data_IF_998753630159
#
_entry.id   IF_998753630159
#
_cell.length_a   1.000
_cell.length_b   1.000
_cell.length_c   1.000
_cell.angle_alpha   90.00
_cell.angle_beta   90.00
_cell.angle_gamma   90.00
#
_symmetry.space_group_name_H-M   'P 1'
#
loop_
_entity.id
_entity.type
_entity.pdbx_description
1 polymer ?
#
# COMPACT_ATOMS: atom_id res chain seq x y z
N UNK A 1 7.04 20.61 -14.33
CA UNK A 1 6.10 19.24 -15.36
C UNK A 1 5.43 19.35 -15.65
N UNK A 2 4.83 19.54 -17.10
CA UNK A 2 3.54 19.33 -17.44
C UNK A 2 3.20 17.96 -17.96
N UNK A 3 1.64 17.60 -17.48
CA UNK A 3 1.39 16.11 -17.16
C UNK A 3 1.51 15.72 -19.21
N UNK A 4 2.59 15.29 -19.40
CA UNK A 4 2.33 14.23 -21.30
C UNK A 4 1.00 13.53 -21.13
N UNK A 5 0.46 13.99 -22.25
CA UNK A 5 -1.09 13.09 -22.29
C UNK A 5 -0.94 11.43 -22.86
N UNK A 6 -0.77 11.01 -21.54
CA UNK A 6 0.03 9.51 -21.91
C UNK A 6 -1.20 8.44 -23.17
N UNK A 7 -0.77 8.07 -23.57
CA UNK A 7 -1.80 6.43 -23.68
C UNK A 7 -2.63 5.95 -23.30
N UNK A 8 -3.73 5.27 -24.00
CA UNK A 8 -4.76 4.13 -23.16
C UNK A 8 -3.69 2.94 -22.27
N UNK A 9 -2.52 2.42 -23.15
CA UNK A 9 -1.56 1.54 -22.37
C UNK A 9 -1.30 1.48 -21.02
N UNK A 10 -0.69 2.89 -20.78
CA UNK A 10 -0.02 3.44 -19.75
C UNK A 10 -1.35 3.50 -18.79
N UNK A 11 -2.23 4.18 -19.23
CA UNK A 11 -3.26 3.64 -17.72
C UNK A 11 -3.81 2.54 -17.84
N UNK A 12 -4.07 1.65 -18.39
CA UNK A 12 -4.04 -0.06 -18.77
C UNK A 12 -3.36 -0.90 -17.42
N UNK A 13 -1.96 -0.36 -17.93
CA UNK A 13 -0.62 -0.55 -17.10
C UNK A 13 -0.64 -0.22 -15.30
N UNK A 14 -1.42 1.14 -15.43
CA UNK A 14 -1.28 1.80 -13.97
C UNK A 14 -2.44 1.38 -13.52
N UNK A 15 -3.39 0.44 -14.21
CA UNK A 15 -5.20 0.53 -13.21
C UNK A 15 -4.39 -1.29 -13.28
N UNK A 16 -4.04 -2.00 -14.14
CA UNK A 16 -3.94 -3.66 -13.55
C UNK A 16 -2.31 -4.05 -12.95
N UNK A 17 -1.77 -3.02 -12.56
CA UNK A 17 -0.80 -2.49 -11.55
C UNK A 17 -1.50 -2.37 -10.16
N UNK A 18 -2.20 -1.76 -9.94
CA UNK A 18 -3.12 -1.64 -8.55
C UNK A 18 -4.29 -3.06 -8.86
N UNK A 19 -4.65 -3.22 -9.83
CA UNK A 19 -5.36 -4.24 -10.03
C UNK A 19 -4.93 -5.82 -9.62
N UNK A 20 -3.89 -6.34 -9.42
CA UNK A 20 -3.17 -7.53 -9.32
C UNK A 20 -2.57 -7.25 -7.66
N UNK A 21 -2.68 -5.64 -7.55
CA UNK A 21 -2.38 -5.44 -5.71
C UNK A 21 -3.17 -5.36 -4.61
N UNK A 22 -4.52 -5.15 -5.48
CA UNK A 22 -5.37 -5.04 -4.77
C UNK A 22 -6.72 -4.85 -5.00
N UNK A 23 -6.76 -5.49 -6.13
CA UNK A 23 -8.53 -5.01 -6.56
C UNK A 23 -8.84 -6.56 -6.57
N UNK A 24 -9.51 -7.01 -5.72
CA UNK A 24 -9.65 -9.11 -5.13
C UNK A 24 -9.87 -9.57 -6.61
N UNK A 25 -10.83 -9.09 -8.09
CA UNK A 25 -11.21 -9.79 -8.82
C UNK A 25 -10.03 -9.63 -9.71
N UNK A 26 -8.62 -9.31 -9.34
CA UNK A 26 -7.26 -9.47 -10.26
C UNK A 26 -6.20 -10.18 -9.37
N UNK A 27 -6.45 -9.66 -7.90
CA UNK A 27 -5.64 -10.10 -7.14
C UNK A 27 -5.80 -11.46 -7.02
N UNK A 28 -6.82 -12.12 -6.79
CA UNK A 28 -7.10 -13.14 -6.35
C UNK A 28 -7.16 -14.80 -7.85
N UNK A 29 -7.01 -14.17 -8.72
CA UNK A 29 -7.07 -14.52 -10.07
C UNK A 29 -5.28 -15.19 -10.50
N UNK A 30 -5.16 -16.17 -10.12
CA UNK A 30 -3.42 -16.33 -10.42
C UNK A 30 -2.99 -16.27 -11.87
N UNK A 31 -4.27 -17.23 -12.83
CA UNK A 31 -4.02 -16.63 -14.22
C UNK A 31 -4.41 -14.98 -15.21
N UNK A 32 -4.55 -14.61 -14.37
CA UNK A 32 -4.44 -13.10 -14.48
C UNK A 32 -3.02 -12.49 -14.20
N UNK A 33 -2.59 -12.62 -13.20
CA UNK A 33 -1.44 -11.91 -12.48
C UNK A 33 -0.11 -12.31 -13.17
N UNK A 34 -0.45 -14.10 -13.85
CA UNK A 34 0.66 -14.88 -15.32
C UNK A 34 0.84 -14.03 -16.30
N UNK A 35 -0.65 -13.61 -16.35
CA UNK A 35 -0.31 -12.92 -17.92
C UNK A 35 -0.09 -11.61 -17.84
N UNK A 36 -0.94 -11.05 -16.69
CA UNK A 36 -0.81 -9.70 -17.31
C UNK A 36 1.33 -9.09 -16.71
N UNK A 37 2.10 -10.49 -15.87
CA UNK A 37 3.54 -10.16 -15.60
C UNK A 37 4.05 -10.14 -17.19
N UNK A 38 3.71 -11.32 -17.85
CA UNK A 38 4.08 -11.76 -19.09
C UNK A 38 3.88 -10.77 -20.50
N UNK A 39 2.63 -10.02 -20.32
CA UNK A 39 2.00 -8.78 -20.77
C UNK A 39 3.26 -7.17 -20.77
N UNK A 40 3.68 -7.58 -19.35
CA UNK A 40 4.67 -6.05 -19.35
C UNK A 40 6.07 -6.52 -19.70
N UNK A 41 6.76 -7.70 -19.61
CA UNK A 41 7.64 -8.80 -20.11
C UNK A 41 7.63 -8.18 -21.68
N UNK A 42 6.70 -8.62 -22.56
CA UNK A 42 7.20 -8.77 -23.75
C UNK A 42 6.46 -7.04 -24.22
N UNK A 43 5.87 -6.30 -23.66
CA UNK A 43 5.97 -5.53 -23.82
C UNK A 43 6.96 -4.24 -23.64
N UNK A 44 7.79 -4.78 -22.94
CA UNK A 44 9.44 -4.15 -22.11
C UNK A 44 10.40 -4.66 -23.81
N UNK A 45 10.04 -5.62 -23.91
CA UNK A 45 10.94 -6.22 -24.90
C UNK A 45 10.41 -5.62 -26.43
N UNK A 46 9.67 -5.45 -26.48
CA UNK A 46 9.59 -4.49 -27.70
C UNK A 46 9.15 -2.88 -27.72
N UNK A 47 9.91 -2.52 -26.55
CA UNK A 47 10.19 -1.11 -26.36
C UNK A 47 11.78 -1.03 -26.39
N UNK A 48 12.26 0.20 -26.31
CA UNK A 48 13.71 0.90 -27.25
C UNK A 48 14.08 0.53 -25.34
N UNK A 49 13.64 0.31 -24.52
CA UNK A 49 14.06 -0.03 -23.35
C UNK A 49 14.57 -1.24 -23.20
N UNK A 50 15.56 -1.61 -23.87
CA UNK A 50 16.00 -2.81 -23.80
C UNK A 50 17.13 -3.22 -23.06
N UNK A 51 17.20 -2.64 -21.87
CA UNK A 51 18.73 -2.70 -20.99
C UNK A 51 18.06 -2.48 -19.27
N UNK A 52 17.79 -4.08 -18.38
CA UNK A 52 17.59 -4.22 -17.43
C UNK A 52 18.69 -3.34 -16.47
N UNK A 53 18.07 -2.49 -15.05
CA UNK A 53 18.88 -2.16 -14.24
C UNK A 53 20.03 -3.32 -13.97
N UNK A 54 20.84 -2.64 -13.12
CA UNK A 54 21.79 -3.62 -11.93
C UNK A 54 20.81 -3.80 -10.51
N UNK A 55 20.09 -2.28 -10.25
CA UNK A 55 18.90 -2.93 -8.87
C UNK A 55 17.85 -3.60 -8.86
N UNK A 56 17.79 -4.03 -10.29
CA UNK A 56 16.70 -5.41 -10.34
C UNK A 56 17.66 -6.65 -9.90
N UNK A 57 18.57 -7.01 -10.20
CA UNK A 57 19.59 -8.19 -9.76
C UNK A 57 19.65 -7.97 -8.58
N UNK A 58 20.16 -6.87 -8.36
CA UNK A 58 20.90 -6.55 -6.75
C UNK A 58 19.60 -7.00 -5.75
N UNK A 59 18.50 -6.67 -6.25
CA UNK A 59 16.95 -6.30 -5.34
C UNK A 59 16.71 -8.72 -5.52
N UNK A 60 16.60 -8.85 -6.58
CA UNK A 60 16.84 -10.19 -6.52
C UNK A 60 17.62 -11.26 -5.80
N UNK A 61 19.06 -11.03 -6.34
CA UNK A 61 19.49 -11.46 -5.45
C UNK A 61 19.69 -11.56 -3.74
N UNK A 62 19.70 -10.36 -3.34
CA UNK A 62 19.36 -9.88 -2.32
C UNK A 62 17.92 -10.90 -1.42
N UNK A 63 17.12 -11.02 -2.11
CA UNK A 63 16.00 -11.93 -1.87
C UNK A 63 16.38 -13.07 -1.65
N UNK A 64 16.72 -14.14 -2.93
CA UNK A 64 17.40 -15.45 -3.34
C UNK A 64 18.24 -15.47 -2.32
N UNK A 65 19.41 -14.68 -1.63
CA UNK A 65 19.84 -15.16 -0.31
C UNK A 65 19.32 -15.29 0.93
N UNK A 66 18.53 -14.35 1.05
CA UNK A 66 17.61 -14.16 2.43
C UNK A 66 16.89 -15.67 1.88
N UNK A 67 16.24 -15.77 1.41
CA UNK A 67 15.21 -16.95 1.00
C UNK A 67 15.77 -18.43 1.14
N UNK A 68 17.29 -18.40 0.61
CA UNK A 68 18.09 -19.69 0.50
C UNK A 68 18.60 -19.64 2.29
N UNK A 69 19.27 -18.65 2.87
CA UNK A 69 19.61 -18.68 4.12
C UNK A 69 18.00 -19.56 5.19
N UNK A 70 17.09 -18.59 4.84
CA UNK A 70 15.79 -19.33 5.82
C UNK A 70 15.55 -20.75 4.99
N UNK A 71 15.69 -20.93 3.45
CA UNK A 71 15.39 -22.65 3.28
C UNK A 71 16.14 -23.64 4.71
N UNK A 72 17.80 -22.99 4.59
CA UNK A 72 18.39 -24.18 4.98
C UNK A 72 18.21 -24.00 6.49
N UNK A 73 18.24 -22.81 7.37
CA UNK A 73 17.74 -22.71 8.85
C UNK A 73 16.58 -23.39 9.04
N UNK A 74 15.39 -23.79 8.41
CA UNK A 74 14.11 -24.22 8.53
C UNK A 74 14.05 -25.37 8.20
N UNK A 75 14.88 -25.65 7.18
CA UNK A 75 15.13 -27.24 6.08
C UNK A 75 13.62 -27.22 5.80
N UNK A 76 13.12 -26.16 5.20
CA UNK A 76 12.01 -26.33 4.55
C UNK A 76 12.00 -25.44 3.20
N UNK A 77 11.09 -25.40 2.14
CA UNK A 77 11.30 -25.21 0.94
C UNK A 77 9.90 -24.81 0.19
N UNK A 78 9.40 -24.09 -0.45
CA UNK A 78 8.43 -23.99 -1.80
C UNK A 78 8.85 -23.47 -2.80
N UNK A 79 9.51 -23.62 -3.63
CA UNK A 79 9.38 -23.13 -4.65
C UNK A 79 8.55 -22.48 -5.77
N UNK A 80 7.31 -22.62 -5.63
CA UNK A 80 6.42 -22.14 -5.93
C UNK A 80 5.86 -20.48 -5.09
N UNK A 81 5.89 -20.65 -4.07
CA UNK A 81 5.84 -19.43 -3.51
C UNK A 81 7.16 -18.73 -3.73
N UNK A 82 8.38 -19.10 -4.00
CA UNK A 82 9.60 -17.99 -4.60
C UNK A 82 8.82 -17.56 -5.76
N UNK A 83 8.50 -18.53 -6.99
CA UNK A 83 8.38 -18.29 -8.51
C UNK A 83 7.04 -17.02 -8.12
N UNK A 84 6.21 -17.21 -7.22
CA UNK A 84 5.19 -15.90 -7.21
C UNK A 84 5.31 -14.46 -6.60
N UNK A 85 7.00 -14.61 -5.75
CA UNK A 85 7.29 -13.45 -5.64
C UNK A 85 8.11 -12.75 -6.75
N UNK A 86 9.40 -14.03 -6.80
CA UNK A 86 9.59 -12.91 -8.16
C UNK A 86 8.66 -12.68 -9.31
N UNK A 87 7.59 -12.98 -9.39
CA UNK A 87 6.82 -12.38 -10.37
C UNK A 87 6.31 -11.45 -9.98
N UNK A 88 6.24 -10.97 -9.17
CA UNK A 88 4.96 -9.93 -8.60
C UNK A 88 6.12 -8.78 -8.29
N UNK A 89 7.40 -9.03 -8.12
CA UNK A 89 9.09 -7.77 -8.45
C UNK A 89 9.17 -7.95 -9.20
N UNK A 90 8.81 -8.61 -10.90
CA UNK A 90 9.24 -8.38 -12.07
C UNK A 90 7.95 -7.93 -12.66
N UNK A 91 7.22 -7.74 -12.21
CA UNK A 91 5.65 -7.14 -12.78
C UNK A 91 5.90 -5.40 -11.87
N UNK A 92 6.45 -5.33 -10.70
CA UNK A 92 6.62 -4.38 -10.32
C UNK A 92 7.89 -3.40 -11.21
N UNK A 93 8.98 -3.88 -11.36
CA UNK A 93 10.09 -3.68 -12.30
C UNK A 93 9.73 -2.91 -13.84
N UNK A 94 9.27 -3.82 -14.06
CA UNK A 94 8.55 -3.36 -15.30
C UNK A 94 7.61 -2.43 -15.73
N UNK A 95 6.51 -2.56 -14.83
CA UNK A 95 5.51 -1.55 -14.59
C UNK A 95 6.47 0.24 -14.62
N UNK A 96 7.72 -0.17 -13.40
CA UNK A 96 8.33 1.35 -13.70
C UNK A 96 9.04 1.57 -14.91
N UNK A 97 9.37 0.96 -15.59
CA UNK A 97 10.36 1.06 -16.79
C UNK A 97 9.23 1.37 -17.45
N UNK A 98 8.26 0.86 -17.84
CA UNK A 98 7.33 1.32 -18.91
C UNK A 98 6.46 2.27 -18.35
N UNK A 99 6.04 3.00 -17.47
CA UNK A 99 5.76 3.99 -16.90
C UNK A 99 6.68 5.65 -17.19
N UNK A 100 7.73 4.45 -17.01
CA UNK A 100 8.68 5.45 -16.55
C UNK A 100 8.72 6.59 -15.26
N UNK A 101 9.15 7.96 -15.71
CA UNK A 101 9.15 9.14 -14.46
C UNK A 101 7.53 9.77 -14.41
N UNK A 102 6.51 9.38 -15.31
CA UNK A 102 5.24 9.52 -15.36
C UNK A 102 4.53 8.96 -14.40
N UNK A 103 4.73 7.70 -13.44
CA UNK A 103 4.40 6.84 -12.68
C UNK A 103 3.64 7.05 -11.97
N UNK A 104 4.14 7.74 -10.91
CA UNK A 104 3.07 8.97 -9.90
C UNK A 104 1.63 9.50 -10.61
N UNK A 105 2.26 10.20 -12.10
CA UNK A 105 1.74 11.29 -12.49
C UNK A 105 0.05 10.19 -13.40
N UNK A 106 0.27 8.80 -14.07
CA UNK A 106 -0.59 7.51 -13.86
C UNK A 106 -1.24 6.96 -12.68
N UNK A 107 -0.60 6.87 -11.70
CA UNK A 107 -1.17 6.88 -10.01
C UNK A 107 -2.40 7.53 -9.75
N UNK A 108 -1.71 8.67 -9.60
CA UNK A 108 -2.80 9.89 -9.19
C UNK A 108 -4.07 10.06 -10.28
N UNK A 109 -3.70 10.03 -11.34
CA UNK A 109 -5.08 10.01 -12.82
C UNK A 109 -5.84 8.71 -12.45
N UNK A 110 -5.38 7.33 -12.15
CA UNK A 110 -6.08 6.37 -11.94
C UNK A 110 -6.69 6.30 -10.26
N UNK A 111 -6.00 6.96 -9.73
CA UNK A 111 -6.70 6.99 -8.51
C UNK A 111 -7.82 8.01 -8.57
N UNK A 112 -7.77 9.49 -8.97
CA UNK A 112 -8.56 10.16 -9.27
C UNK A 112 -10.24 9.24 -10.06
N UNK A 113 -10.02 9.07 -10.73
CA UNK A 113 -10.65 8.08 -11.50
C UNK A 113 -11.94 6.80 -10.75
N UNK A 114 -11.26 6.14 -10.16
CA UNK A 114 -11.60 5.43 -9.07
C UNK A 114 -12.12 5.78 -8.05
N UNK A 115 -11.76 6.72 -7.13
CA UNK A 115 -12.43 8.06 -5.89
C UNK A 115 -13.31 8.33 -6.71
N UNK A 116 -13.95 8.95 -7.88
CA UNK A 116 -15.22 9.47 -8.44
C UNK A 116 -15.82 8.25 -8.31
N UNK A 117 -15.82 6.82 -8.93
CA UNK A 117 -16.57 6.14 -9.16
C UNK A 117 -17.10 5.19 -7.76
N UNK A 118 -16.06 5.34 -6.73
CA UNK A 118 -16.34 4.77 -5.31
C UNK A 118 -17.06 5.94 -5.00
N UNK A 119 -17.35 7.03 -4.87
CA UNK A 119 -17.92 7.98 -4.34
C UNK A 119 -19.37 8.23 -4.97
N UNK A 120 -19.55 7.94 -6.45
CA UNK A 120 -20.90 7.68 -6.88
C UNK A 120 -21.85 6.60 -6.21
N UNK A 121 -20.85 5.56 -6.57
CA UNK A 121 -21.46 4.11 -5.64
C UNK A 121 -22.02 4.41 -4.41
N UNK A 122 -21.29 4.78 -3.82
CA UNK A 122 -21.09 4.59 -1.84
C UNK A 122 -22.32 5.89 -1.79
N UNK A 123 -22.47 6.88 -1.63
CA UNK A 123 -23.34 7.48 -1.37
C UNK A 123 -24.78 7.39 -1.87
N UNK A 124 -25.10 6.70 -2.84
CA UNK A 124 -26.78 5.94 -3.00
C UNK A 124 -27.32 4.89 -1.92
N UNK A 125 -25.73 3.90 -1.31
CA UNK A 125 -25.61 3.09 -0.59
C UNK A 125 -25.78 3.47 0.24
N UNK A 126 -24.83 4.27 1.12
CA UNK A 126 -24.77 4.97 1.94
C UNK A 126 -26.40 5.57 2.66
N UNK A 127 -26.55 6.05 1.95
CA UNK A 127 -28.46 6.51 2.44
C UNK A 127 -29.62 5.79 2.09
N UNK A 128 -29.40 4.53 1.58
CA UNK A 128 -30.37 3.80 1.50
C UNK A 128 -29.62 2.33 1.21
N UNK A 129 -29.00 1.89 2.19
CA UNK A 129 -28.64 0.45 2.18
C UNK A 129 -28.77 -0.90 1.22
N UNK A 130 -30.42 -0.81 1.36
CA UNK A 130 -30.94 -1.95 0.34
C UNK A 130 -30.22 -1.66 -1.04
N UNK A 131 -29.84 -0.48 -1.85
CA UNK A 131 -29.47 -0.35 -2.99
C UNK A 131 -28.08 -1.30 -3.12
N UNK A 132 -27.71 -1.50 -2.42
CA UNK A 132 -26.51 -2.55 -2.53
C UNK A 132 -26.80 -3.82 -2.92
N UNK A 133 -27.87 -4.47 -2.22
CA UNK A 133 -28.61 -6.04 -2.74
C UNK A 133 -29.25 -5.98 -4.43
N UNK A 134 -29.76 -4.24 -4.33
CA UNK A 134 -29.87 -4.33 -5.60
C UNK A 134 -28.51 -4.31 -6.92
N UNK A 135 -27.44 -3.82 -6.74
CA UNK A 135 -26.48 -4.04 -7.27
C UNK A 135 -25.56 -5.21 -7.60
N UNK A 136 -26.47 -5.79 -5.87
CA UNK A 136 -25.45 -7.32 -6.24
C UNK A 136 -26.37 -8.39 -7.40
N UNK A 137 -27.58 -8.08 -7.11
CA UNK A 137 -28.63 -8.51 -8.25
C UNK A 137 -28.00 -8.67 -9.60
N UNK A 138 -28.08 -7.35 -9.98
CA UNK A 138 -27.45 -6.89 -11.00
C UNK A 138 -26.50 -7.17 -11.98
N UNK A 139 -25.32 -7.38 -10.63
CA UNK A 139 -24.13 -8.04 -11.59
C UNK A 139 -24.06 -9.09 -11.75
N UNK A 140 -23.21 -9.52 -12.94
CA UNK A 140 -23.47 -10.73 -13.55
C UNK A 140 -22.44 -11.67 -12.84
N UNK A 141 -22.71 -12.67 -12.75
CA UNK A 141 -22.07 -13.90 -11.59
C UNK A 141 -20.61 -14.34 -11.74
N UNK A 142 -20.42 -14.11 -13.20
CA UNK A 142 -18.80 -13.91 -13.62
C UNK A 142 -17.90 -12.88 -13.15
N UNK A 143 -18.54 -12.06 -12.86
CA UNK A 143 -18.20 -10.75 -12.23
C UNK A 143 -18.14 -11.19 -10.18
N UNK A 144 -17.39 -12.14 -9.79
CA UNK A 144 -16.88 -12.95 -8.53
C UNK A 144 -15.78 -13.11 -8.32
N UNK A 145 -15.22 -13.14 -7.04
CA UNK A 145 -13.69 -13.87 -6.87
C UNK A 145 -14.18 -14.59 -5.78
N UNK A 146 -13.42 -15.22 -4.84
CA UNK A 146 -12.92 -15.81 -3.59
C UNK A 146 -12.52 -15.10 -2.29
N UNK A 147 -13.13 -14.96 -1.34
CA UNK A 147 -12.89 -14.06 -0.48
C UNK A 147 -12.81 -15.11 1.04
N UNK A 148 -11.70 -15.14 1.65
CA UNK A 148 -11.55 -16.40 2.73
C UNK A 148 -11.85 -15.96 3.98
N UNK A 149 -13.40 -15.91 4.67
CA UNK A 149 -13.85 -15.60 5.61
C UNK A 149 -13.52 -16.91 6.41
N UNK A 150 -12.88 -16.57 7.58
CA UNK A 150 -12.99 -17.65 9.07
C UNK A 150 -12.26 -19.19 8.30
N UNK A 151 -11.79 -19.24 7.64
CA UNK A 151 -11.14 -20.05 7.10
C UNK A 151 -12.10 -20.58 5.66
N UNK A 152 -13.45 -20.27 5.78
CA UNK A 152 -14.16 -20.46 4.84
C UNK A 152 -13.86 -19.75 3.30
N UNK A 153 -13.95 -20.34 2.15
CA UNK A 153 -14.01 -19.65 0.77
C UNK A 153 -15.36 -19.11 0.85
N UNK A 154 -15.56 -18.01 0.66
CA UNK A 154 -16.85 -17.53 0.39
C UNK A 154 -17.05 -16.45 -0.78
N UNK A 155 -17.79 -16.70 -2.02
CA UNK A 155 -17.82 -16.39 -3.43
C UNK A 155 -18.49 -14.84 -2.82
N UNK A 156 -17.64 -13.73 -3.38
CA UNK A 156 -18.30 -12.86 -3.58
C UNK A 156 -18.27 -11.56 -4.52
N UNK A 157 -19.25 -11.11 -4.78
CA UNK A 157 -19.27 -10.16 -6.14
C UNK A 157 -19.18 -8.64 -6.29
N UNK A 158 -17.95 -8.32 -7.26
CA UNK A 158 -17.76 -7.28 -7.35
C UNK A 158 -18.11 -6.53 -8.61
N UNK A 159 -18.03 -5.04 -8.83
CA UNK A 159 -18.06 -4.32 -10.31
C UNK A 159 -16.82 -4.01 -10.94
N UNK A 160 -15.86 -4.76 -10.10
CA UNK A 160 -14.39 -4.46 -10.25
C UNK A 160 -13.88 -3.14 -10.19
N UNK A 161 -14.68 -1.89 -10.53
CA UNK A 161 -14.09 -0.75 -10.71
C UNK A 161 -14.40 -0.46 -8.78
N UNK A 162 -15.63 -1.03 -8.53
CA UNK A 162 -15.61 -1.18 -6.63
C UNK A 162 -16.58 -2.57 -6.20
N UNK A 163 -16.00 -2.39 -4.84
CA UNK A 163 -15.68 -3.96 -4.31
C UNK A 163 -17.32 -3.51 -3.52
N UNK A 164 -18.39 -4.74 -3.95
CA UNK A 164 -19.44 -4.98 -3.12
C UNK A 164 -19.59 -5.93 -1.71
N UNK A 165 -18.05 -5.68 -1.11
CA UNK A 165 -18.43 -6.44 -0.02
C UNK A 165 -18.62 -5.50 1.18
N UNK A 166 -19.45 -5.79 2.11
CA UNK A 166 -20.05 -4.74 2.81
C UNK A 166 -20.31 -5.31 4.34
N UNK A 167 -19.63 -4.99 5.62
CA UNK A 167 -19.86 -5.67 7.13
C UNK A 167 -21.26 -5.68 7.34
N UNK A 168 -21.92 -6.57 7.72
CA UNK A 168 -23.14 -7.15 8.59
C UNK A 168 -23.62 -5.53 9.18
N UNK A 169 -23.15 -4.63 9.51
CA UNK A 169 -23.38 -3.33 10.67
C UNK A 169 -23.25 -2.22 10.30
N UNK A 170 -22.33 -1.98 9.33
CA UNK A 170 -21.37 -0.52 8.67
C UNK A 170 -21.26 -0.72 6.97
N UNK A 171 -21.76 0.39 6.80
CA UNK A 171 -21.89 0.88 5.17
C UNK A 171 -20.70 1.71 5.03
N UNK A 172 -19.80 1.08 4.39
CA UNK A 172 -18.21 1.70 4.61
C UNK A 172 -17.39 1.95 3.21
N UNK A 173 -16.98 3.01 2.35
CA UNK A 173 -16.60 2.70 1.32
C UNK A 173 -15.33 1.80 1.18
N UNK A 174 -15.44 0.57 0.05
CA UNK A 174 -14.13 -0.01 -0.28
C UNK A 174 -13.55 0.58 -1.72
N UNK A 175 -14.15 1.61 -1.71
CA UNK A 175 -13.62 1.50 -3.15
C UNK A 175 -13.63 0.33 -4.69
N UNK A 176 -12.32 -0.03 -4.87
CA UNK A 176 -12.62 -1.03 -5.73
C UNK A 176 -11.44 -2.25 -4.90
N UNK A 177 -11.09 -1.81 -3.50
CA UNK A 177 -10.22 -2.66 -3.17
C UNK A 177 -11.31 -3.40 -2.13
N UNK A 178 -9.98 -4.48 -1.61
CA UNK A 178 -10.34 -5.90 -0.54
C UNK A 178 -11.39 -5.52 0.29
N UNK A 179 -10.75 -4.33 1.34
CA UNK A 179 -11.62 -3.24 2.42
C UNK A 179 -11.48 -2.40 2.31
N UNK A 180 -11.82 -1.26 3.57
CA UNK A 180 -12.15 0.32 3.22
C UNK A 180 -10.73 0.93 3.65
N UNK A 181 -9.98 0.17 4.81
CA UNK A 181 -8.86 0.15 5.56
C UNK A 181 -7.46 0.44 4.06
N UNK A 182 -7.92 -0.97 2.99
CA UNK A 182 -6.86 -0.80 2.29
C UNK A 182 -7.46 0.46 1.04
N UNK A 183 -8.37 1.06 0.80
CA UNK A 183 -8.97 1.72 -0.05
C UNK A 183 -8.36 3.29 0.56
N UNK A 184 -8.59 3.24 1.87
CA UNK A 184 -8.07 4.25 2.58
C UNK A 184 -6.09 4.74 2.84
N UNK A 185 -5.14 3.52 2.34
CA UNK A 185 -4.52 3.45 2.09
C UNK A 185 -3.86 4.64 0.95
N UNK A 186 -4.61 3.79 -0.21
CA UNK A 186 -3.85 3.94 -1.19
C UNK A 186 -4.37 5.70 -1.60
N UNK A 187 -5.41 5.92 -1.54
CA UNK A 187 -5.84 7.45 -0.90
C UNK A 187 -4.88 8.34 -0.52
N UNK A 188 -4.52 7.99 0.85
CA UNK A 188 -3.37 8.60 1.68
C UNK A 188 -2.56 8.48 1.04
N UNK A 189 -1.71 7.58 0.02
CA UNK A 189 -0.52 7.68 -0.28
C UNK A 189 -1.19 8.97 -1.85
N UNK A 190 -2.37 8.54 -2.37
CA UNK A 190 -2.30 9.65 -3.79
C UNK A 190 -2.21 11.39 -3.13
N UNK A 191 -2.93 11.25 -1.83
CA UNK A 191 -3.03 12.66 -1.47
C UNK A 191 -1.62 13.06 -0.89
N UNK A 192 -0.65 12.23 -0.79
CA UNK A 192 0.80 12.59 -0.54
C UNK A 192 1.62 12.88 -1.64
N UNK A 193 1.57 12.43 -2.57
CA UNK A 193 2.56 12.42 -3.93
C UNK A 193 1.25 13.63 -4.42
N UNK A 194 0.39 13.70 -4.03
CA UNK A 194 -0.56 14.94 -4.99
C UNK A 194 0.19 16.46 -3.87
N UNK A 195 -0.40 15.87 -2.74
CA UNK A 195 0.45 17.17 -1.88
C UNK A 195 1.73 18.05 -1.79
N UNK A 196 2.76 17.06 -2.63
CA UNK A 196 4.16 17.09 -2.35
C UNK A 196 3.73 18.25 -4.13
N UNK A 197 3.22 17.69 -5.35
CA UNK A 197 3.51 17.50 -6.62
C UNK A 197 2.85 18.93 -6.61
N UNK A 198 1.33 19.65 -5.99
CA UNK A 198 0.54 20.63 -6.17
C UNK A 198 1.14 21.75 -5.39
N UNK A 199 2.06 21.57 -4.10
CA UNK A 199 2.42 21.96 -3.09
C UNK A 199 1.22 23.03 -2.19
N UNK A 200 0.00 21.89 -2.25
CA UNK A 200 -0.98 22.48 -1.71
C UNK A 200 -1.76 21.55 -1.04
N UNK A 201 -1.99 21.73 0.30
CA UNK A 201 -2.42 20.73 1.28
C UNK A 201 -4.07 20.73 1.07
N UNK A 202 -5.09 21.47 0.55
CA UNK A 202 -6.19 22.18 0.23
C UNK A 202 -6.83 22.10 -1.21
N UNK A 203 -5.83 21.04 -2.32
CA UNK A 203 -6.16 21.54 -3.44
C UNK A 203 -7.29 20.93 -3.84
N UNK A 204 -7.90 21.05 -4.75
CA UNK A 204 -9.62 20.38 -5.44
C UNK A 204 -9.45 18.85 -5.55
N UNK A 205 -8.11 18.21 -5.76
CA UNK A 205 -8.30 17.05 -5.83
C UNK A 205 -7.75 16.23 -4.29
N UNK A 206 -7.24 17.45 -3.81
CA UNK A 206 -6.79 16.57 -2.10
C UNK A 206 -7.88 16.72 -1.14
N UNK A 207 -9.14 17.37 -1.86
CA UNK A 207 -10.15 17.68 -0.92
C UNK A 207 -11.27 16.65 -1.75
N UNK A 208 -11.33 16.15 -2.90
CA UNK A 208 -11.72 14.57 -3.39
C UNK A 208 -11.47 13.32 -2.80
N UNK A 209 -9.59 13.74 -2.48
CA UNK A 209 -9.43 12.00 -1.25
C UNK A 209 -9.62 12.24 -0.06
N UNK A 210 -9.53 13.60 0.55
CA UNK A 210 -9.83 13.86 2.00
C UNK A 210 -11.50 13.20 1.98
N UNK A 211 -12.16 13.76 1.20
CA UNK A 211 -13.74 13.23 1.04
C UNK A 211 -14.05 11.97 1.46
N UNK A 212 -12.94 11.13 0.14
CA UNK A 212 -13.00 9.51 -0.06
C UNK A 212 -12.34 9.17 0.82
N UNK A 213 -11.46 9.10 1.93
CA UNK A 213 -10.67 9.22 3.07
C UNK A 213 -11.84 9.14 4.22
N UNK A 214 -12.49 9.80 4.18
CA UNK A 214 -13.67 10.17 5.32
C UNK A 214 -14.43 8.62 5.23
N UNK A 215 -15.46 8.53 3.78
CA UNK A 215 -16.73 7.73 3.90
C UNK A 215 -15.70 6.73 3.53
N UNK A 216 -14.08 5.89 3.96
CA UNK A 216 -13.82 4.15 4.23
C UNK A 216 -14.17 4.22 5.51
N UNK A 217 -14.31 5.12 6.46
CA UNK A 217 -14.47 5.28 7.89
C UNK A 217 -13.09 4.20 8.39
N UNK A 218 -12.21 4.75 8.12
CA UNK A 218 -10.85 3.67 8.40
C UNK A 218 -9.87 4.30 9.15
N UNK A 219 -9.92 4.41 10.65
CA UNK A 219 -9.27 4.58 11.43
C UNK A 219 -7.94 4.97 11.34
N UNK A 220 -6.98 4.08 11.03
CA UNK A 220 -5.94 4.15 10.55
C UNK A 220 -5.46 4.90 9.40
N UNK A 221 -6.42 5.17 8.26
CA UNK A 221 -6.23 6.13 7.30
C UNK A 221 -6.32 7.29 7.86
N UNK A 222 -7.49 7.66 8.76
CA UNK A 222 -7.27 9.10 9.23
C UNK A 222 -6.49 9.80 10.22
N UNK A 223 -5.41 8.66 10.87
CA UNK A 223 -4.45 8.75 11.68
C UNK A 223 -3.03 8.92 10.79
N UNK A 224 -2.98 8.63 9.98
CA UNK A 224 -2.01 8.56 8.71
C UNK A 224 -2.14 10.19 7.66
N UNK A 225 -3.46 10.27 7.94
CA UNK A 225 -3.44 11.47 6.93
C UNK A 225 -3.33 12.29 7.83
N UNK A 226 -3.80 12.55 9.06
CA UNK A 226 -3.50 13.54 10.11
C UNK A 226 -1.94 14.29 10.71
N UNK A 227 -1.33 12.51 10.43
CA UNK A 227 0.12 12.64 10.78
C UNK A 227 0.66 12.87 9.85
N UNK A 228 0.32 13.17 8.69
CA UNK A 228 1.26 13.78 7.56
C UNK A 228 0.87 15.18 6.85
N UNK A 229 -0.23 15.66 7.42
CA UNK A 229 -0.52 16.90 7.59
C UNK A 229 0.22 17.77 8.50
N UNK A 230 0.32 16.62 9.98
CA UNK A 230 0.87 17.70 10.38
C UNK A 230 2.38 17.85 10.42
N UNK A 231 2.87 16.76 10.17
CA UNK A 231 4.40 16.79 9.50
C UNK A 231 4.50 17.71 8.38
N UNK A 232 4.14 17.78 7.16
CA UNK A 232 4.29 18.68 6.11
C UNK A 232 4.35 19.75 6.42
N UNK A 233 3.03 20.46 7.55
CA UNK A 233 3.18 21.58 7.93
C UNK A 233 4.07 22.31 8.68
N UNK A 234 5.04 21.01 9.60
CA UNK A 234 6.24 21.55 10.28
C UNK A 234 7.77 21.75 9.35
N UNK A 235 7.92 20.75 8.29
CA UNK A 235 8.76 20.57 7.67
C UNK A 235 8.30 21.12 6.36
N UNK A 236 7.66 22.43 6.06
CA UNK A 236 7.49 22.77 4.97
C UNK A 236 7.41 24.23 5.10
N UNK A 237 7.74 25.19 4.54
CA UNK A 237 7.45 27.27 4.86
C UNK A 237 5.83 27.68 4.69
N UNK A 238 5.51 26.81 6.02
CA UNK A 238 4.63 27.32 6.86
C UNK A 238 4.49 28.10 7.95
N UNK A 239 3.99 29.14 7.86
CA UNK A 239 3.74 30.47 9.21
C UNK A 239 4.21 29.82 10.22
N UNK A 240 4.61 30.22 11.79
CA UNK A 240 4.70 29.69 13.02
C UNK A 240 3.44 29.79 13.53
N UNK A 241 2.49 30.82 12.95
CA UNK A 241 0.97 30.94 13.56
C UNK A 241 0.25 29.76 13.21
N UNK A 242 0.54 28.89 11.80
CA UNK A 242 -0.04 27.87 11.51
C UNK A 242 0.72 26.89 12.71
N UNK A 243 1.92 27.04 12.76
CA UNK A 243 2.63 25.29 13.26
C UNK A 243 2.27 25.65 14.34
N UNK A 244 2.21 26.53 15.19
CA UNK A 244 1.59 26.74 16.44
C UNK A 244 0.11 26.54 16.66
N UNK A 245 -0.77 26.90 15.83
CA UNK A 245 -2.51 26.17 15.74
C UNK A 245 -2.66 24.86 15.93
N UNK A 246 -1.99 24.30 15.22
CA UNK A 246 -1.55 22.71 14.81
C UNK A 246 -1.22 21.81 16.35
N UNK A 247 0.03 22.45 16.91
CA UNK A 247 0.39 22.45 18.56
C UNK A 247 -1.14 22.11 19.35
N UNK A 248 -1.43 23.16 19.47
CA UNK A 248 -2.81 23.67 20.41
C UNK A 248 -3.75 22.43 20.04
N UNK A 249 -4.04 21.99 18.25
CA UNK A 249 -4.96 21.27 18.16
C UNK A 249 -4.49 19.82 18.48
N UNK A 250 -3.56 19.58 18.45
CA UNK A 250 -3.17 18.36 18.94
C UNK A 250 -2.98 18.21 20.22
N UNK A 251 -2.52 18.99 20.94
CA UNK A 251 -3.00 18.84 22.60
C UNK A 251 -4.53 18.76 22.95
N UNK A 252 -5.05 19.43 22.13
CA UNK A 252 -6.75 19.97 22.69
C UNK A 252 -7.08 17.52 22.06
N UNK A 253 -6.74 17.78 20.83
CA UNK A 253 -6.98 15.73 20.48
C UNK A 253 -6.42 14.79 21.16
N UNK A 254 -5.42 15.24 22.09
CA UNK A 254 -4.98 13.83 22.90
C UNK A 254 -5.45 14.08 24.66
N UNK A 255 -5.55 16.11 24.77
CA UNK A 255 -6.79 15.62 26.12
C UNK A 255 -8.38 15.33 25.68
N UNK A 256 -8.96 15.54 24.79
CA UNK A 256 -9.75 15.15 24.20
C UNK A 256 -10.02 13.23 24.24
N UNK A 257 -9.26 12.38 23.50
CA UNK A 257 -8.98 11.51 23.20
C UNK A 257 -8.49 10.73 24.93
N UNK A 258 -7.74 11.07 26.09
CA UNK A 258 -8.31 11.22 26.96
C UNK A 258 -9.45 11.28 28.19
N UNK A 259 -10.25 12.09 27.94
CA UNK A 259 -11.41 12.95 28.52
C UNK A 259 -12.60 11.80 27.63
N UNK A 260 -12.41 11.01 26.52
CA UNK A 260 -13.70 10.75 26.05
C UNK A 260 -13.77 9.35 25.98
N UNK A 261 -14.66 8.59 27.47
CA UNK A 261 -14.45 7.20 27.30
C UNK A 261 -14.33 6.00 26.02
N UNK A 262 -15.23 6.77 25.36
CA UNK A 262 -15.07 5.58 24.12
C UNK A 262 -13.94 5.30 23.16
N UNK A 263 -13.16 6.62 23.15
CA UNK A 263 -11.43 6.48 22.16
C UNK A 263 -10.87 5.37 23.51
N UNK A 264 -10.43 6.04 25.07
CA UNK A 264 -9.75 5.04 25.45
C UNK A 264 -10.27 3.48 26.05
N UNK A 265 -11.73 3.48 25.96
CA UNK A 265 -12.25 2.32 25.87
C UNK A 265 -11.69 0.79 25.02
N UNK A 266 -12.26 1.70 23.37
CA UNK A 266 -11.79 1.09 22.56
C UNK A 266 -10.67 0.04 22.21
N UNK A 267 -9.09 1.34 22.47
CA UNK A 267 -8.03 0.62 22.90
C UNK A 267 -7.90 -0.74 23.95
N UNK A 268 -8.23 -0.06 25.40
CA UNK A 268 -8.66 -1.31 26.20
C UNK A 268 -9.25 -2.31 25.64
N UNK A 269 -10.31 -2.99 24.76
CA UNK A 269 -10.90 -3.61 24.34
C UNK A 269 -10.26 -4.15 23.62
N UNK A 270 -9.47 -3.45 22.68
CA UNK A 270 -8.48 -4.06 21.40
C UNK A 270 -7.26 -4.95 22.19
N UNK A 271 -6.56 -3.84 23.20
CA UNK A 271 -5.56 -4.90 24.00
C UNK A 271 -6.11 -5.90 24.86
N UNK A 272 -7.37 -6.25 25.41
CA UNK A 272 -7.85 -7.55 25.82
C UNK A 272 -7.99 -8.51 25.12
N UNK A 273 -9.23 -8.15 24.18
CA UNK A 273 -9.35 -9.33 22.77
C UNK A 273 -8.17 -9.22 22.50
N UNK A 274 -6.82 -8.84 22.52
CA UNK A 274 -5.38 -9.12 21.60
C UNK A 274 -5.28 -10.56 22.06
N UNK A 275 -5.22 -10.36 23.86
CA UNK A 275 -5.06 -11.51 24.68
C UNK A 275 -5.91 -12.87 24.31
N UNK A 276 -6.96 -12.82 24.36
CA UNK A 276 -8.28 -13.66 24.22
C UNK A 276 -7.99 -14.12 22.74
N UNK A 277 -8.20 -13.69 21.76
CA UNK A 277 -7.97 -13.76 20.28
C UNK A 277 -6.85 -15.00 19.83
N UNK A 278 -5.28 -14.42 20.63
CA UNK A 278 -4.41 -15.33 20.84
C UNK A 278 -4.29 -17.08 20.92
N UNK A 279 -5.67 -16.87 22.47
CA UNK A 279 -5.69 -17.73 22.99
C UNK A 279 -6.78 -18.57 22.67
N UNK A 280 -7.89 -18.10 21.84
CA UNK A 280 -8.84 -19.30 21.08
C UNK A 280 -8.46 -19.56 19.80
N UNK A 281 -7.96 -18.22 19.01
CA UNK A 281 -8.29 -18.51 17.66
C UNK A 281 -6.84 -18.31 16.98
N UNK A 282 -5.45 -17.85 17.43
CA UNK A 282 -4.49 -17.62 17.15
C UNK A 282 -3.82 -16.07 16.32
N UNK A 283 -4.57 -15.51 16.75
CA UNK A 283 -4.12 -14.15 16.27
C UNK A 283 -5.31 -13.28 15.34
N UNK A 284 -6.28 -13.01 15.58
CA UNK A 284 -7.31 -12.87 14.74
C UNK A 284 -6.68 -10.95 14.52
N UNK A 285 -6.84 -10.46 15.71
CA UNK A 285 -6.78 -8.90 15.76
C UNK A 285 -5.18 -8.45 15.31
N UNK A 286 -5.58 -7.04 14.99
CA UNK A 286 -4.25 -6.56 14.18
C UNK A 286 -3.24 -6.69 15.65
N UNK A 287 -3.30 -6.66 16.81
CA UNK A 287 -2.58 -6.53 17.68
C UNK A 287 -1.89 -7.85 18.63
N UNK A 288 -3.25 -9.11 18.29
CA UNK A 288 -2.61 -10.20 18.28
C UNK A 288 -1.47 -10.84 17.33
N UNK A 289 -1.99 -10.14 16.09
CA UNK A 289 -0.88 -10.78 15.27
C UNK A 289 1.03 -10.25 15.10
N UNK A 290 0.48 -8.91 15.99
CA UNK A 290 1.74 -8.19 16.46
C UNK A 290 2.49 -8.80 17.67
N UNK A 291 1.60 -9.25 18.71
CA UNK A 291 2.32 -10.11 19.53
C UNK A 291 3.03 -11.39 18.97
N UNK A 292 2.16 -11.77 18.07
CA UNK A 292 2.67 -13.27 17.43
C UNK A 292 3.90 -13.23 16.78
N UNK A 293 4.13 -11.91 15.70
CA UNK A 293 5.08 -11.47 15.00
C UNK A 293 6.14 -11.45 16.02
N UNK A 294 5.90 -10.52 17.11
CA UNK A 294 7.55 -10.28 18.14
C UNK A 294 7.99 -11.45 18.59
N UNK A 295 7.37 -12.75 18.67
CA UNK A 295 7.95 -13.68 19.07
C UNK A 295 9.09 -14.15 18.06
N UNK A 296 8.67 -14.04 16.68
CA UNK A 296 8.97 -14.72 15.52
C UNK A 296 10.10 -13.40 15.32
N UNK A 297 9.87 -12.66 16.14
CA UNK A 297 11.32 -11.40 15.78
C UNK A 297 12.52 -11.73 16.71
N UNK A 298 11.93 -11.91 17.98
CA UNK A 298 12.67 -12.55 19.38
C UNK A 298 13.82 -13.65 18.68
N UNK A 299 13.03 -14.44 17.99
CA UNK A 299 13.83 -15.75 17.68
C UNK A 299 14.58 -15.88 16.68
N UNK A 300 14.24 -14.68 15.79
CA UNK A 300 15.04 -14.36 14.55
C UNK A 300 15.14 -13.29 14.04
N UNK A 301 15.95 -12.27 14.70
CA UNK A 301 16.10 -11.03 14.30
C UNK A 301 16.26 -10.61 12.94
N UNK A 302 17.88 -11.26 12.74
CA UNK A 302 18.01 -10.88 11.33
C UNK A 302 17.73 -11.41 10.24
N UNK A 303 16.97 -12.56 9.97
CA UNK A 303 16.52 -13.16 9.26
C UNK A 303 15.33 -13.45 8.66
N UNK A 304 14.27 -13.48 9.74
CA UNK A 304 12.96 -13.37 10.13
C UNK A 304 13.06 -15.24 9.61
N UNK A 305 11.61 -15.69 9.79
CA UNK A 305 11.46 -17.01 9.51
C UNK A 305 11.08 -17.55 8.74
N UNK A 306 11.00 -16.20 7.73
CA UNK A 306 10.41 -16.78 6.03
C UNK A 306 9.21 -16.58 5.15
N UNK A 307 8.85 -17.10 4.27
CA UNK A 307 7.53 -16.58 3.43
C UNK A 307 6.70 -18.08 3.54
N UNK A 308 6.90 -18.91 4.37
CA UNK A 308 5.80 -20.19 4.09
C UNK A 308 5.00 -20.35 5.51
N UNK A 309 4.10 -20.50 5.60
CA UNK A 309 3.42 -20.67 6.86
C UNK A 309 4.17 -21.84 7.93
N UNK A 310 4.38 -22.79 7.44
CA UNK A 310 4.88 -24.08 8.27
C UNK A 310 6.06 -23.69 8.52
N UNK A 311 6.97 -22.52 8.58
CA UNK A 311 7.94 -22.01 9.39
C UNK A 311 7.83 -21.04 10.56
N UNK A 312 6.42 -20.84 10.40
CA UNK A 312 6.01 -19.84 11.54
C UNK A 312 4.49 -20.19 12.34
N UNK A 313 4.16 -21.19 11.59
CA UNK A 313 3.29 -22.03 12.90
C UNK A 313 3.86 -21.84 14.17
N UNK A 314 3.12 -21.86 15.39
CA UNK A 314 3.10 -21.66 16.77
C UNK A 314 2.42 -23.37 16.44
N UNK A 315 3.42 -24.22 17.46
CA UNK A 315 2.65 -25.71 17.75
C UNK A 315 0.99 -25.79 18.00
N UNK A 316 1.04 -24.35 19.05
CA UNK A 316 -0.27 -24.92 19.77
C UNK A 316 -1.61 -24.26 18.97
N UNK A 317 -1.03 -23.45 18.12
CA UNK A 317 -2.11 -23.64 16.77
C UNK A 317 -1.99 -24.19 15.47
N UNK A 318 -3.66 -24.17 15.34
CA UNK A 318 -3.42 -24.88 13.66
C UNK A 318 -3.33 -24.29 12.35
N UNK A 319 -3.96 -22.93 12.76
CA UNK A 319 -3.54 -21.69 11.79
C UNK A 319 -3.35 -20.53 12.83
N UNK A 320 -2.85 -19.63 12.19
CA UNK A 320 -2.29 -18.21 12.87
C UNK A 320 -2.04 -17.06 11.92
N UNK A 321 -3.27 -16.36 12.29
CA UNK A 321 -3.83 -15.19 11.40
C UNK A 321 -2.65 -13.97 11.36
N UNK A 322 -2.61 -13.13 10.17
CA UNK A 322 -0.70 -12.23 10.35
C UNK A 322 -1.74 -11.22 9.70
N UNK A 323 -2.67 -10.44 10.27
CA UNK A 323 -3.17 -9.00 9.94
C UNK A 323 -2.44 -7.93 9.90
N UNK A 324 -1.51 -7.63 10.53
CA UNK A 324 -0.42 -6.46 10.92
C UNK A 324 0.90 -6.38 10.05
N UNK A 325 0.86 -5.94 8.83
CA UNK A 325 1.49 -6.04 7.49
C UNK A 325 2.73 -5.81 8.12
N UNK A 326 2.89 -4.45 9.03
CA UNK A 326 4.44 -4.06 9.59
C UNK A 326 4.97 -4.97 10.11
N UNK A 327 4.50 -5.44 11.26
CA UNK A 327 5.14 -6.29 11.99
C UNK A 327 5.66 -8.01 11.51
N UNK A 328 4.38 -8.47 10.33
CA UNK A 328 4.67 -9.73 9.62
C UNK A 328 5.82 -9.22 8.60
N UNK A 329 5.90 -7.85 7.92
CA UNK A 329 7.07 -8.16 7.19
C UNK A 329 8.23 -8.15 7.80
N UNK A 330 8.55 -7.39 9.06
CA UNK A 330 10.03 -7.91 9.93
C UNK A 330 9.97 -9.04 10.24
N UNK A 331 8.77 -9.97 11.14
CA UNK A 331 8.59 -11.45 10.82
C UNK A 331 9.13 -12.43 10.02
N UNK A 332 8.58 -12.01 8.92
CA UNK A 332 9.18 -12.71 7.42
C UNK A 332 10.54 -12.61 7.09
N UNK A 333 11.03 -11.68 6.85
CA UNK A 333 12.20 -10.90 6.33
C UNK A 333 13.24 -10.58 7.07
N UNK A 334 13.10 -10.45 8.62
CA UNK A 334 13.89 -9.57 9.39
C UNK A 334 14.35 -8.91 9.52
N UNK A 335 14.81 -7.82 10.17
CA UNK A 335 15.32 -6.71 10.16
C UNK A 335 16.35 -6.27 9.32
N UNK A 336 17.69 -6.84 8.66
CA UNK A 336 18.48 -6.66 7.65
C UNK A 336 17.41 -6.18 6.70
N UNK A 337 17.08 -7.65 5.95
CA UNK A 337 15.91 -7.34 4.46
C UNK A 337 15.02 -5.96 4.92
N UNK A 338 14.47 -5.53 5.85
CA UNK A 338 13.51 -4.56 6.18
C UNK A 338 14.22 -3.22 5.81
N UNK A 339 15.73 -3.55 6.62
CA UNK A 339 16.36 -2.25 6.17
C UNK A 339 16.83 -1.85 4.77
N UNK A 340 17.00 -3.06 4.07
CA UNK A 340 17.50 -3.02 2.92
C UNK A 340 16.14 -2.18 1.92
N UNK A 341 15.09 -2.94 2.43
CA UNK A 341 13.43 -2.73 1.52
C UNK A 341 13.33 -1.34 1.30
N UNK A 342 13.42 -0.55 2.94
CA UNK A 342 13.15 0.51 2.64
C UNK A 342 14.16 1.69 2.33
N UNK A 343 15.43 1.11 2.30
CA UNK A 343 16.27 1.84 1.82
C UNK A 343 16.06 2.15 0.34
N UNK A 344 15.43 1.70 -0.39
CA UNK A 344 14.90 1.92 -2.10
C UNK A 344 14.09 2.82 -1.86
N UNK A 345 13.15 2.66 -1.24
CA UNK A 345 11.99 3.55 -0.89
C UNK A 345 12.35 4.92 -0.71
N UNK A 346 13.07 5.00 0.21
CA UNK A 346 13.59 6.52 1.05
C UNK A 346 14.79 6.97 -0.10
N UNK A 347 14.92 6.37 -1.01
CA UNK A 347 16.06 6.64 -2.34
C UNK A 347 15.25 7.04 -3.09
N UNK A 348 13.99 6.22 -4.11
CA UNK A 348 12.83 6.77 -4.75
C UNK A 348 12.06 7.90 -4.19
N UNK A 349 11.37 8.16 -3.05
CA UNK A 349 10.91 9.42 -2.19
C UNK A 349 12.06 10.76 -2.09
N UNK A 350 13.36 10.30 -2.03
CA UNK A 350 14.21 11.66 -1.73
C UNK A 350 14.46 12.26 -3.13
N UNK A 351 14.36 11.30 -4.40
CA UNK A 351 14.25 11.99 -5.68
C UNK A 351 13.27 12.09 -5.84
N UNK A 352 11.40 11.92 -5.85
CA UNK A 352 10.58 12.52 -6.01
C UNK A 352 10.42 13.96 -5.31
N UNK A 353 10.77 14.10 -4.62
CA UNK A 353 10.74 15.34 -3.54
C UNK A 353 11.59 16.18 -3.96
N UNK A 354 12.78 16.12 -4.44
CA UNK A 354 13.64 16.50 -4.70
C UNK A 354 13.23 17.10 -6.07
N UNK A 355 12.41 16.76 -6.84
CA UNK A 355 11.89 17.02 -8.31
C UNK A 355 10.74 18.13 -8.07
N UNK A 356 10.08 18.35 -6.78
CA UNK A 356 9.21 19.18 -6.65
C UNK A 356 9.85 20.17 -5.52
N UNK A 357 10.65 19.67 -4.95
CA UNK A 357 11.39 20.78 -4.19
C UNK A 357 10.40 20.86 -2.95
N UNK A 358 10.41 19.82 -2.23
CA UNK A 358 9.97 19.11 -0.93
C UNK A 358 11.10 19.40 -0.12
N UNK A 359 11.03 19.78 1.29
CA UNK A 359 11.95 19.46 2.30
C UNK A 359 12.33 17.95 2.68
N UNK A 360 13.93 17.77 2.43
CA UNK A 360 14.28 16.66 2.68
C UNK A 360 14.05 15.57 4.10
N UNK A 361 13.11 16.36 4.79
CA UNK A 361 12.68 15.29 5.75
C UNK A 361 11.43 14.81 5.21
N UNK A 362 10.63 15.08 4.36
CA UNK A 362 8.81 14.72 3.55
C UNK A 362 9.64 12.92 3.72
N UNK A 363 10.71 13.01 2.84
CA UNK A 363 10.86 11.38 2.33
C UNK A 363 10.74 10.16 3.64
N UNK A 364 11.40 10.76 4.90
CA UNK A 364 10.95 10.02 5.60
C UNK A 364 9.26 9.72 6.42
N UNK A 365 8.72 11.15 6.97
CA UNK A 365 7.35 11.23 6.95
C UNK A 365 6.70 10.02 5.85
N UNK A 366 7.01 10.14 4.80
CA UNK A 366 6.33 9.14 3.51
C UNK A 366 6.23 7.48 3.94
N UNK A 367 7.89 7.63 4.30
CA UNK A 367 8.18 6.07 4.95
C UNK A 367 7.04 5.80 6.26
N UNK A 368 7.36 7.19 7.32
CA UNK A 368 6.77 6.56 8.76
C UNK A 368 4.75 6.28 7.98
N UNK A 369 4.61 6.77 7.24
CA UNK A 369 3.22 7.27 7.21
C UNK A 369 3.49 5.49 6.32
N UNK A 370 3.65 4.81 5.46
CA UNK A 370 3.20 4.00 5.19
C UNK A 370 3.54 3.06 5.53
N UNK A 371 4.53 2.84 6.96
CA UNK A 371 4.73 1.73 7.90
C UNK A 371 3.70 1.77 9.20
N UNK A 372 2.78 3.00 9.02
CA UNK A 372 1.60 3.28 10.10
C UNK A 372 0.65 2.85 9.31
N UNK A 373 0.49 3.14 7.61
CA UNK A 373 -0.94 2.24 6.91
C UNK A 373 -0.90 0.78 6.86
N UNK A 374 0.51 0.52 6.58
CA UNK A 374 0.78 -1.35 6.73
C UNK A 374 0.69 -1.92 8.22
N UNK A 375 0.77 -0.98 9.60
CA UNK A 375 0.11 -1.42 10.25
C UNK A 375 -1.61 -2.21 10.71
N UNK A 376 -2.12 -1.89 9.45
CA UNK A 376 -3.30 -2.15 9.54
C UNK A 376 -3.73 -3.61 8.20
N UNK A 377 -2.80 -3.49 7.45
CA UNK A 377 -2.65 -4.08 6.09
C UNK A 377 -1.43 -4.08 5.75
N UNK A 378 -1.97 -5.32 4.79
CA UNK A 378 -0.65 -6.28 4.24
C UNK A 378 -0.04 -5.51 3.14
N UNK A 379 0.50 -5.02 2.81
CA UNK A 379 0.66 -3.78 1.52
C UNK A 379 1.97 -4.46 0.66
N UNK A 380 3.09 -4.62 1.51
CA UNK A 380 4.10 -5.15 1.06
C UNK A 380 4.64 -6.06 0.31
N UNK A 381 3.73 -6.82 -0.04
CA UNK A 381 3.81 -8.35 -0.46
C UNK A 381 3.11 -7.90 -1.68
N UNK A 382 2.87 -6.70 -2.17
CA UNK A 382 1.97 -6.88 -3.66
C UNK A 382 2.43 -6.02 -4.54
N UNK A 383 2.55 -6.01 -5.76
CA UNK A 383 3.51 -5.51 -6.81
C UNK A 383 3.55 -3.88 -7.13
N UNK A 384 2.42 -3.40 -6.44
CA UNK A 384 2.20 -1.53 -6.67
C UNK A 384 3.35 -1.15 -5.29
N UNK A 385 3.25 -1.90 -4.18
CA UNK A 385 4.40 -1.36 -3.57
C UNK A 385 6.22 -1.78 -3.62
N UNK A 386 6.20 -2.91 -4.38
CA UNK A 386 7.37 -3.24 -4.96
C UNK A 386 7.71 -2.57 -6.15
N UNK A 387 6.75 -1.51 -6.43
CA UNK A 387 7.29 -0.92 -7.35
C UNK A 387 7.73 0.50 -6.99
N UNK A 388 7.95 0.84 -5.59
CA UNK A 388 8.22 2.20 -4.68
C UNK A 388 9.48 1.40 -4.24
N UNK A 389 10.25 0.31 -4.57
CA UNK A 389 11.52 -0.12 -4.39
C UNK A 389 12.56 0.42 -5.70
N UNK A 390 11.76 0.24 -6.84
CA UNK A 390 12.18 0.78 -8.45
C UNK A 390 12.03 2.52 -8.79
N UNK A 391 11.38 3.12 -8.22
CA UNK A 391 10.42 4.43 -8.45
C UNK A 391 11.81 5.39 -8.88
N UNK A 392 12.83 5.32 -7.79
CA UNK A 392 14.23 6.00 -8.01
C UNK A 392 14.88 5.90 -9.27
N UNK A 393 14.82 4.78 -9.86
CA UNK A 393 15.19 4.39 -11.75
C UNK A 393 14.71 5.16 -12.43
N UNK A 394 13.64 5.82 -13.33
CA UNK A 394 13.47 7.03 -13.99
C UNK A 394 13.50 8.16 -13.35
N UNK A 395 13.16 8.39 -12.16
CA UNK A 395 12.98 9.71 -11.26
C UNK A 395 14.95 9.85 -11.61
N UNK A 396 16.10 9.87 -11.21
CA UNK A 396 17.23 10.21 -11.56
C UNK A 396 17.36 10.86 -12.91
N UNK A 397 16.75 9.99 -13.93
CA UNK A 397 17.32 10.68 -15.32
C UNK A 397 16.70 12.31 -15.66
N UNK A 398 15.49 12.45 -14.99
CA UNK A 398 15.18 13.76 -15.11
C UNK A 398 15.69 14.87 -15.19
N UNK A 399 16.83 14.81 -13.78
CA UNK A 399 17.78 15.93 -13.24
C UNK A 399 18.98 15.72 -14.32
N UNK A 400 19.61 14.56 -15.25
CA UNK A 400 20.72 14.44 -15.70
C UNK A 400 19.90 15.32 -17.52
N UNK A 401 18.56 15.45 -17.62
CA UNK A 401 18.63 16.11 -19.01
C UNK A 401 18.05 17.48 -18.53
N UNK A 402 17.69 17.83 -17.41
CA UNK A 402 18.12 19.18 -16.96
C UNK A 402 19.22 19.72 -17.04
N UNK A 403 20.46 19.16 -16.68
CA UNK A 403 21.73 19.81 -16.29
C UNK A 403 22.48 19.48 -17.78
N UNK A 404 22.32 18.65 -18.38
CA UNK A 404 22.52 18.68 -20.22
C UNK A 404 21.86 20.00 -20.77
N UNK A 405 20.42 20.23 -20.46
CA UNK A 405 19.83 21.66 -21.16
C UNK A 405 20.02 22.57 -20.66
N UNK A 406 20.60 22.78 -19.61
CA UNK A 406 21.12 24.04 -18.93
C UNK A 406 23.17 24.39 -19.32
N UNK A 407 23.46 23.41 -19.72
CA UNK A 407 24.72 23.56 -19.79
C UNK A 407 24.69 23.84 -20.82
N UNK A 408 23.84 23.13 -22.42
CA UNK A 408 24.03 23.47 -23.75
C UNK A 408 23.61 25.12 -23.75
N UNK A 409 22.55 25.45 -23.05
CA UNK A 409 21.99 26.94 -23.40
C UNK A 409 23.03 27.73 -22.60
N UNK A 410 24.24 27.59 -22.19
CA UNK A 410 25.43 28.15 -21.54
C UNK A 410 26.80 28.32 -22.25
N UNK A 411 26.40 27.49 -23.31
CA UNK A 411 27.89 26.73 -24.28
C UNK A 411 27.74 27.93 -25.77
#
# INVERSE_FOLDING_TARGET
MELKKGGIKEYLIMFFLLGVSGIPYFSSNQPFIILFALGLIGLFMLSSFSKIDEELLFVLIAILACVFFQAVTFSYFKGITILGLILRITTAYFAIKLLGEYFISYFLRVMIFLTIVSLIIFIPIFIKPDFLNTLIDLTPSFLSYQYELWGFQVDRKTMVIYNLLQEENRVRNNGPFWEPGAFGGYLVIAYIFNTIREKKLLGKINILFIIAIISTQSTTAYLALFAFIVCYIFFEDYSYAVKSLIIVFGVAGYVAFQTIPFLGDKIREENKGAKDAIEEVGGDTRMASAILDWDDIKGYPFSGRGLWPETRVDKKFEYVIRNNGFTNFIATWGILFFFFYFYWYYKGFSEFCRIYGASYYIPIVMLLIIWLLSFSENYFDSSFFWAFVFIGIPLKNVFYDEEIEDNNNLS
#
